data_IF_208313250018
#
_entry.id   IF_208313250018
#
_cell.length_a   1.000
_cell.length_b   1.000
_cell.length_c   1.000
_cell.angle_alpha   90.00
_cell.angle_beta   90.00
_cell.angle_gamma   90.00
#
_symmetry.space_group_name_H-M   'P 1'
#
loop_
_entity.id
_entity.type
_entity.pdbx_description
1 polymer ?
#
# COMPACT_ATOMS: atom_id res chain seq x y z
N UNK A 1 21.84 22.80 -0.14
CA UNK A 1 20.66 23.70 -0.16
C UNK A 1 19.92 23.25 -1.47
N UNK A 2 18.74 22.67 -1.40
CA UNK A 2 18.31 22.18 -2.63
C UNK A 2 17.76 24.09 -3.58
N UNK A 3 17.79 23.82 -4.54
CA UNK A 3 17.78 24.88 -5.83
C UNK A 3 16.03 24.53 -6.12
N UNK A 4 15.99 26.32 -7.00
CA UNK A 4 14.85 25.87 -7.78
C UNK A 4 14.88 24.99 -8.92
N UNK A 5 16.03 24.51 -9.13
CA UNK A 5 16.31 23.57 -10.26
C UNK A 5 15.51 22.01 -9.51
N UNK A 6 16.39 21.70 -9.18
CA UNK A 6 15.94 20.24 -8.39
C UNK A 6 14.56 20.10 -7.99
N UNK A 7 13.76 21.61 -7.53
CA UNK A 7 12.03 21.60 -7.61
C UNK A 7 11.55 21.05 -9.18
N UNK A 8 11.81 21.88 -9.83
CA UNK A 8 11.93 21.88 -11.20
C UNK A 8 11.58 20.26 -11.76
N UNK A 9 13.05 19.72 -11.29
CA UNK A 9 13.21 18.20 -11.66
C UNK A 9 11.90 17.32 -10.76
N UNK A 10 11.90 17.44 -10.08
CA UNK A 10 10.37 16.81 -9.32
C UNK A 10 9.51 17.12 -9.58
N UNK A 11 9.12 18.09 -9.97
CA UNK A 11 7.53 18.77 -10.85
C UNK A 11 7.90 17.85 -12.41
N UNK A 12 9.05 17.73 -13.18
CA UNK A 12 9.29 17.33 -14.20
C UNK A 12 8.99 15.71 -14.23
N UNK A 13 9.26 15.10 -13.12
CA UNK A 13 9.26 13.73 -13.14
C UNK A 13 8.02 13.23 -12.75
N UNK A 14 7.06 14.11 -11.92
CA UNK A 14 5.75 13.68 -11.52
C UNK A 14 4.65 14.53 -12.50
N UNK A 15 4.54 15.55 -12.88
CA UNK A 15 3.89 16.21 -13.70
C UNK A 15 3.05 15.16 -14.77
N UNK A 16 3.76 14.32 -15.52
CA UNK A 16 3.49 12.94 -16.56
C UNK A 16 2.44 12.36 -15.99
N UNK A 17 2.70 11.81 -14.49
CA UNK A 17 1.62 10.93 -13.38
C UNK A 17 0.33 11.53 -13.41
N UNK A 18 0.52 12.82 -12.92
CA UNK A 18 -1.04 13.97 -12.68
C UNK A 18 -1.61 14.08 -14.24
N UNK A 19 -1.00 14.01 -14.76
CA UNK A 19 -1.61 14.60 -16.49
C UNK A 19 -2.40 13.16 -16.54
N UNK A 20 -1.43 11.90 -16.70
CA UNK A 20 -2.99 10.74 -16.82
C UNK A 20 -3.69 10.73 -15.72
N UNK A 21 -3.64 10.83 -14.60
CA UNK A 21 -5.06 11.01 -13.52
C UNK A 21 -5.97 12.05 -13.92
N UNK A 22 -5.65 13.49 -14.33
CA UNK A 22 -6.18 14.21 -15.02
C UNK A 22 -7.26 13.45 -16.40
N UNK A 23 -6.25 13.02 -16.98
CA UNK A 23 -7.15 12.15 -18.15
C UNK A 23 -8.16 11.29 -17.88
N UNK A 24 -7.71 10.36 -16.88
CA UNK A 24 -8.45 9.38 -16.14
C UNK A 24 -10.10 10.05 -15.42
N UNK A 25 -9.53 11.01 -14.85
CA UNK A 25 -10.57 11.78 -14.39
C UNK A 25 -11.41 12.44 -15.29
N UNK A 26 -11.23 13.01 -16.09
CA UNK A 26 -12.19 13.91 -17.32
C UNK A 26 -12.51 13.29 -18.18
N UNK A 27 -12.13 11.83 -18.08
CA UNK A 27 -12.80 10.31 -18.87
C UNK A 27 -13.87 10.43 -18.71
N UNK A 28 -14.76 10.42 -17.33
CA UNK A 28 -15.68 9.57 -17.06
C UNK A 28 -16.20 11.15 -16.63
N UNK A 29 -15.60 12.23 -16.03
CA UNK A 29 -16.58 12.96 -15.45
C UNK A 29 -17.00 14.46 -16.26
N UNK A 30 -15.83 14.46 -16.99
CA UNK A 30 -16.66 16.00 -18.20
C UNK A 30 -16.73 15.63 -19.85
N UNK A 31 -15.85 14.29 -20.13
CA UNK A 31 -15.90 13.48 -21.44
C UNK A 31 -17.08 12.71 -21.37
N UNK A 32 -17.59 12.11 -20.34
CA UNK A 32 -18.69 11.27 -20.46
C UNK A 32 -18.58 9.65 -21.31
N UNK A 33 -17.44 9.59 -21.42
CA UNK A 33 -16.83 8.61 -22.51
C UNK A 33 -16.85 6.88 -21.68
N UNK A 34 -16.34 7.14 -20.87
CA UNK A 34 -16.63 5.57 -19.80
C UNK A 34 -17.89 5.61 -18.86
N UNK A 35 -18.25 4.39 -18.80
CA UNK A 35 -19.28 4.11 -17.69
C UNK A 35 -18.90 2.80 -17.01
N UNK A 36 -19.33 3.06 -15.15
CA UNK A 36 -18.94 2.80 -14.11
C UNK A 36 -18.87 1.26 -14.56
N UNK A 37 -18.92 0.38 -15.58
CA UNK A 37 -18.53 -0.87 -15.64
C UNK A 37 -17.55 -1.05 -16.81
N UNK A 38 -17.55 -0.53 -17.60
CA UNK A 38 -16.47 -0.12 -18.11
C UNK A 38 -14.75 0.47 -17.57
N UNK A 39 -15.18 1.25 -16.73
CA UNK A 39 -14.11 1.46 -15.63
C UNK A 39 -13.68 0.48 -14.51
N UNK A 40 -14.53 -0.61 -14.37
CA UNK A 40 -13.79 -1.68 -13.82
C UNK A 40 -13.49 -2.45 -14.58
N UNK A 41 -13.82 -2.88 -15.64
CA UNK A 41 -13.43 -3.58 -16.95
C UNK A 41 -11.35 -2.83 -16.88
N UNK A 42 -11.53 -1.65 -17.08
CA UNK A 42 -10.10 -1.27 -17.41
C UNK A 42 -9.09 -1.01 -16.01
N UNK A 43 -9.80 -1.29 -14.47
CA UNK A 43 -8.98 -1.50 -14.06
C UNK A 43 -8.42 -2.98 -13.23
N UNK A 44 -9.40 -3.65 -14.04
CA UNK A 44 -9.20 -5.34 -13.77
C UNK A 44 -8.12 -5.23 -15.03
N UNK A 45 -8.01 -4.79 -15.92
CA UNK A 45 -6.88 -5.20 -16.88
C UNK A 45 -5.72 -4.85 -16.35
N UNK A 46 -5.65 -3.15 -15.91
CA UNK A 46 -4.60 -2.67 -15.09
C UNK A 46 -4.09 -3.80 -13.93
N UNK A 47 -4.74 -4.28 -12.86
CA UNK A 47 -4.82 -4.68 -12.03
C UNK A 47 -3.84 -6.11 -12.10
N UNK A 48 -4.61 -7.09 -13.02
CA UNK A 48 -4.07 -8.06 -13.35
C UNK A 48 -3.55 -8.63 -14.80
N UNK A 49 -2.72 -7.28 -15.51
CA UNK A 49 -1.88 -7.50 -16.75
C UNK A 49 -0.87 -6.76 -16.54
N UNK A 50 -1.41 -4.95 -16.53
CA UNK A 50 -0.21 -3.65 -16.36
C UNK A 50 0.70 -3.78 -14.90
N UNK A 51 -0.01 -3.78 -13.67
CA UNK A 51 0.71 -3.50 -12.60
C UNK A 51 1.49 -4.96 -12.17
N UNK A 52 1.04 -6.29 -12.61
CA UNK A 52 2.05 -7.09 -12.06
C UNK A 52 3.06 -7.10 -13.40
N UNK A 53 3.06 -6.65 -14.79
CA UNK A 53 4.35 -7.01 -14.80
C UNK A 53 5.49 -5.56 -15.08
N UNK A 54 4.46 -4.59 -14.24
CA UNK A 54 5.21 -3.39 -13.77
C UNK A 54 6.24 -3.50 -12.24
N UNK A 55 5.70 -4.33 -11.50
CA UNK A 55 6.28 -4.64 -10.49
C UNK A 55 7.18 -5.85 -10.41
N UNK A 56 7.18 -6.87 -11.15
CA UNK A 56 7.74 -7.58 -11.63
C UNK A 56 8.86 -7.33 -12.36
N UNK A 57 9.10 -6.35 -13.04
CA UNK A 57 10.03 -5.30 -13.95
C UNK A 57 11.34 -4.47 -12.86
N UNK A 58 10.98 -4.16 -11.89
CA UNK A 58 11.44 -3.62 -10.63
C UNK A 58 11.96 -4.46 -9.92
N UNK A 59 11.31 -5.49 -9.46
CA UNK A 59 11.68 -6.41 -8.61
C UNK A 59 12.84 -7.16 -8.88
N UNK A 60 13.17 -7.86 -10.67
CA UNK A 60 13.72 -8.44 -11.32
C UNK A 60 14.72 -8.01 -11.39
N UNK A 61 14.92 -6.75 -11.58
CA UNK A 61 15.93 -5.93 -11.36
C UNK A 61 16.92 -5.38 -10.16
N UNK A 62 16.25 -5.55 -8.78
CA UNK A 62 17.25 -5.95 -7.64
C UNK A 62 18.56 -6.38 -7.70
N UNK A 63 19.26 -6.58 -6.93
CA UNK A 63 20.37 -7.10 -6.03
C UNK A 63 19.46 -7.79 -4.82
N UNK A 64 19.28 -8.55 -4.74
CA UNK A 64 18.44 -9.09 -3.04
C UNK A 64 20.18 -9.44 -2.22
N UNK A 65 21.49 -9.68 -2.66
CA UNK A 65 22.27 -9.90 -1.92
C UNK A 65 22.87 -8.29 -1.50
N UNK A 66 22.66 -7.38 -2.09
CA UNK A 66 23.19 -6.39 -1.64
C UNK A 66 22.37 -5.42 -1.14
N UNK A 67 21.01 -5.66 -0.50
CA UNK A 67 20.06 -5.36 0.61
C UNK A 67 20.65 -3.95 1.53
N UNK A 68 19.89 -2.84 1.35
CA UNK A 68 20.05 -2.15 2.44
C UNK A 68 19.63 -2.74 3.64
N UNK A 69 19.85 -3.78 4.22
CA UNK A 69 19.66 -3.72 5.80
C UNK A 69 19.26 -2.87 6.86
N UNK A 70 19.96 -2.19 7.19
CA UNK A 70 19.53 -1.03 8.25
C UNK A 70 17.98 -0.29 7.12
N UNK A 71 18.31 0.34 6.72
CA UNK A 71 17.22 0.44 6.01
C UNK A 71 15.60 -0.15 5.73
N UNK A 72 15.79 -1.31 5.55
CA UNK A 72 14.85 -2.37 5.62
C UNK A 72 14.69 -2.79 7.29
N UNK A 73 15.34 -2.94 7.81
CA UNK A 73 15.22 -3.21 9.28
C UNK A 73 14.70 -1.88 10.09
N UNK A 74 15.07 -0.77 9.72
CA UNK A 74 14.03 0.53 10.22
C UNK A 74 12.68 1.03 9.53
N UNK A 75 12.06 -0.11 8.50
CA UNK A 75 10.85 -0.01 8.37
C UNK A 75 10.36 -0.42 9.15
N UNK A 76 11.07 -2.07 9.36
CA UNK A 76 10.07 -3.23 9.95
C UNK A 76 9.99 -2.54 11.67
N UNK A 77 11.09 -2.20 12.24
CA UNK A 77 11.20 -1.62 13.44
C UNK A 77 9.94 -0.11 13.58
N UNK A 78 10.07 0.56 12.42
CA UNK A 78 8.60 1.68 12.03
C UNK A 78 7.04 1.02 12.46
N UNK A 79 6.81 0.47 11.75
CA UNK A 79 5.74 -0.42 11.81
C UNK A 79 5.48 -1.80 12.66
N UNK A 80 6.57 -2.46 13.02
CA UNK A 80 6.31 -3.19 14.39
C UNK A 80 6.06 -2.09 15.47
N UNK A 81 6.51 -1.15 15.42
CA UNK A 81 6.02 0.01 16.74
C UNK A 81 4.38 0.67 16.62
N UNK A 82 4.16 0.82 14.93
CA UNK A 82 2.80 0.81 15.32
C UNK A 82 1.28 -0.13 15.46
N UNK A 83 2.05 -1.00 14.88
CA UNK A 83 1.10 -2.25 15.63
C UNK A 83 1.17 -2.28 17.08
N UNK A 84 2.35 -2.30 17.38
CA UNK A 84 2.87 -2.47 19.34
C UNK A 84 1.57 -1.40 19.94
N UNK A 85 1.71 -0.27 19.46
CA UNK A 85 0.83 0.88 20.07
C UNK A 85 -0.91 0.71 19.81
N UNK A 86 -0.95 0.29 17.92
CA UNK A 86 -2.51 -0.24 17.82
C UNK A 86 -3.24 -0.98 18.43
N UNK A 87 -2.43 -2.37 19.25
CA UNK A 87 -2.58 -3.71 19.83
C UNK A 87 -3.39 -3.27 21.18
N UNK A 88 -2.11 -2.54 21.71
CA UNK A 88 -2.33 -1.85 23.44
C UNK A 88 -3.59 -1.20 23.16
N UNK A 89 -3.68 -0.37 22.07
CA UNK A 89 -5.01 0.35 22.33
C UNK A 89 -6.36 -0.04 22.00
N UNK A 90 -6.23 -1.11 21.00
CA UNK A 90 -7.07 -1.92 21.22
C UNK A 90 -7.46 -2.80 22.04
N UNK A 91 -6.42 -3.39 22.57
CA UNK A 91 -6.64 -4.16 24.17
C UNK A 91 -7.03 -3.43 25.79
N UNK A 92 -6.75 -2.38 25.83
CA UNK A 92 -6.16 -1.70 27.02
C UNK A 92 -7.05 -0.79 27.08
N UNK A 93 -7.63 0.02 26.19
CA UNK A 93 -8.64 1.65 26.15
C UNK A 93 -9.94 0.69 25.79
N UNK A 94 -10.84 1.31 26.56
CA UNK A 94 -12.25 1.15 26.39
C UNK A 94 -13.14 1.44 25.25
N UNK A 95 -12.43 2.08 24.46
CA UNK A 95 -13.00 2.86 22.76
C UNK A 95 -12.10 1.85 21.89
N UNK A 96 -11.04 1.19 22.38
CA UNK A 96 -10.03 0.56 21.44
C UNK A 96 -11.16 -0.32 20.25
N UNK A 97 -10.55 -0.34 18.91
CA UNK A 97 -11.77 -1.02 17.94
C UNK A 97 -10.81 -1.64 17.44
N UNK A 98 -10.29 -3.09 17.36
CA UNK A 98 -9.86 -3.91 16.03
C UNK A 98 -9.96 -3.48 14.53
N UNK A 99 -10.95 -3.17 14.22
CA UNK A 99 -11.70 -2.28 13.02
C UNK A 99 -10.99 -1.87 12.58
N UNK A 100 -10.41 -0.27 13.47
CA UNK A 100 -9.84 1.11 13.44
C UNK A 100 -8.42 0.94 13.63
N UNK A 101 -7.97 -0.30 14.24
CA UNK A 101 -6.65 -0.67 14.36
C UNK A 101 -6.17 -1.08 12.77
N UNK A 102 -6.56 -1.74 12.35
CA UNK A 102 -6.57 -2.40 10.69
C UNK A 102 -6.57 -0.94 9.89
N UNK A 103 -7.54 0.06 9.74
CA UNK A 103 -7.60 0.87 9.20
C UNK A 103 -6.32 1.84 9.58
N UNK A 104 -6.18 1.86 10.70
CA UNK A 104 -5.33 3.05 10.78
C UNK A 104 -3.72 2.64 10.76
N UNK A 105 -3.24 1.53 10.88
CA UNK A 105 -2.21 0.40 10.14
C UNK A 105 -1.90 1.46 8.56
N UNK A 106 -3.17 0.72 8.34
CA UNK A 106 -3.22 0.78 6.38
C UNK A 106 -2.90 2.46 6.15
N UNK A 107 -3.68 3.42 6.90
CA UNK A 107 -3.43 4.37 6.60
C UNK A 107 -2.30 5.23 6.95
N UNK A 108 -1.35 4.66 8.52
CA UNK A 108 -0.12 5.16 8.65
C UNK A 108 0.79 4.61 7.68
N UNK A 109 1.29 3.49 7.31
CA UNK A 109 2.18 2.06 6.96
C UNK A 109 1.73 2.05 5.35
N UNK A 110 0.64 2.33 4.81
CA UNK A 110 0.88 1.18 3.21
C UNK A 110 0.43 2.46 2.40
N UNK A 111 1.90 2.62 1.41
CA UNK A 111 2.24 3.63 0.61
C UNK A 111 2.09 3.34 -1.05
N UNK A 112 1.92 4.00 -2.07
CA UNK A 112 2.10 4.09 -3.13
C UNK A 112 4.11 4.28 -3.67
N UNK A 113 4.47 2.93 -3.11
CA UNK A 113 5.66 3.16 -3.02
C UNK A 113 6.47 2.98 -5.06
N UNK A 114 5.91 2.18 -5.59
CA UNK A 114 6.02 1.90 -6.86
C UNK A 114 5.90 3.01 -7.86
N UNK A 115 4.72 3.60 -7.88
CA UNK A 115 3.88 3.95 -9.10
C UNK A 115 4.41 5.88 -8.79
N UNK A 116 3.96 6.01 -7.67
CA UNK A 116 4.62 7.71 -7.42
C UNK A 116 6.03 7.53 -6.50
N UNK A 117 6.41 6.74 -5.96
CA UNK A 117 7.67 6.46 -5.07
C UNK A 117 9.01 6.25 -6.04
N UNK A 118 9.07 5.70 -7.26
CA UNK A 118 10.00 5.26 -7.75
C UNK A 118 9.87 6.61 -8.85
N UNK A 119 9.52 7.91 -9.64
CA UNK A 119 9.41 8.70 -10.69
C UNK A 119 10.02 9.93 -9.59
N UNK A 120 9.40 10.07 -8.41
CA UNK A 120 9.78 11.27 -7.20
C UNK A 120 11.37 10.68 -6.79
N UNK A 121 11.44 9.52 -6.14
CA UNK A 121 12.84 9.50 -5.61
C UNK A 121 14.30 9.48 -6.65
N UNK A 122 13.56 8.95 -7.82
CA UNK A 122 14.60 9.26 -9.02
C UNK A 122 15.00 10.49 -9.24
N UNK A 123 14.03 11.85 -9.19
CA UNK A 123 14.01 12.75 -9.80
C UNK A 123 14.78 13.57 -8.17
N UNK A 124 14.57 13.14 -6.79
CA UNK A 124 15.36 13.63 -5.45
C UNK A 124 16.53 13.27 -5.59
N UNK A 125 16.67 11.79 -5.65
CA UNK A 125 17.97 10.80 -5.23
C UNK A 125 18.91 10.43 -6.09
N UNK A 126 18.19 10.17 -7.70
CA UNK A 126 18.87 9.80 -8.73
C UNK A 126 18.76 7.92 -7.87
N UNK A 127 19.60 6.97 -8.40
CA UNK A 127 19.89 5.60 -8.62
C UNK A 127 19.40 5.36 -7.06
N UNK A 128 20.00 5.65 -6.12
CA UNK A 128 20.08 5.45 -4.56
C UNK A 128 18.93 5.38 -3.91
N UNK A 129 18.01 6.38 -4.83
CA UNK A 129 16.69 7.02 -4.37
C UNK A 129 15.69 5.49 -5.00
N UNK A 130 15.93 5.35 -6.49
CA UNK A 130 15.32 4.31 -6.95
C UNK A 130 15.09 2.84 -6.38
N UNK A 131 16.96 2.72 -6.16
CA UNK A 131 17.18 1.48 -5.26
C UNK A 131 16.06 0.66 -4.05
N UNK A 132 16.58 1.88 -2.97
CA UNK A 132 15.53 2.21 -1.68
C UNK A 132 14.27 1.74 -1.84
N UNK A 133 13.84 2.46 -2.87
CA UNK A 133 12.31 2.52 -2.76
C UNK A 133 11.22 1.42 -3.57
N UNK A 134 12.29 0.55 -4.32
CA UNK A 134 12.20 -0.83 -4.68
C UNK A 134 12.67 -1.79 -4.16
N UNK A 135 13.26 -1.57 -2.92
CA UNK A 135 13.60 -2.18 -1.64
C UNK A 135 12.48 -2.30 -0.76
N UNK A 136 12.13 -1.34 -0.73
CA UNK A 136 10.75 -0.99 0.30
C UNK A 136 9.80 -2.04 -0.31
N UNK A 137 9.02 -1.30 -1.25
CA UNK A 137 8.02 -2.07 -2.42
C UNK A 137 7.84 -3.40 -2.17
N UNK A 138 9.20 -4.22 -2.13
CA UNK A 138 9.53 -5.82 -2.08
C UNK A 138 8.72 -6.13 -0.92
N UNK A 139 9.62 -5.70 0.04
CA UNK A 139 9.07 -6.32 2.19
C UNK A 139 7.59 -5.59 2.12
N UNK A 140 6.83 -4.20 1.27
CA UNK A 140 5.61 -3.51 1.21
C UNK A 140 4.71 -4.72 1.01
N UNK A 141 5.18 -5.46 -0.10
CA UNK A 141 4.10 -6.54 -1.52
C UNK A 141 4.39 -7.79 -0.32
N UNK A 142 5.39 -8.30 -0.06
CA UNK A 142 5.30 -9.28 0.77
C UNK A 142 5.19 -9.40 2.09
N UNK A 143 5.39 -8.85 3.20
CA UNK A 143 5.25 -9.12 4.28
C UNK A 143 3.86 -8.13 4.92
N UNK A 144 4.31 -6.45 4.19
CA UNK A 144 2.86 -5.76 4.96
C UNK A 144 1.01 -6.01 4.35
N UNK A 145 1.43 -6.25 3.00
CA UNK A 145 0.23 -6.53 1.69
C UNK A 145 -0.19 -7.67 2.67
N UNK A 146 0.48 -9.03 2.94
CA UNK A 146 0.52 -10.06 3.29
C UNK A 146 -0.49 -10.18 5.02
N UNK A 147 0.32 -9.40 5.78
CA UNK A 147 0.08 -8.82 7.14
C UNK A 147 -1.88 -8.44 7.34
N UNK A 148 -1.61 -7.15 6.41
CA UNK A 148 -2.61 -6.59 6.33
C UNK A 148 -3.89 -7.68 6.05
N UNK A 149 -3.81 -8.93 4.89
CA UNK A 149 -5.03 -9.91 4.27
C UNK A 149 -4.77 -10.64 5.35
N UNK A 150 -3.80 -11.25 6.44
CA UNK A 150 -4.08 -11.94 7.15
C UNK A 150 -5.09 -11.45 8.66
N UNK A 151 -5.07 -9.71 8.44
CA UNK A 151 -5.81 -8.89 9.62
C UNK A 151 -6.93 -8.86 9.10
N UNK A 152 -7.15 -8.52 8.20
CA UNK A 152 -8.85 -8.48 7.47
C UNK A 152 -9.41 -9.91 7.68
N UNK A 153 -8.87 -10.89 6.97
CA UNK A 153 -9.48 -12.49 7.26
C UNK A 153 -9.70 -12.78 8.45
N UNK A 154 -8.86 -12.46 9.74
CA UNK A 154 -8.96 -12.80 10.76
C UNK A 154 -10.29 -11.76 11.20
N UNK A 155 -10.50 -10.30 10.98
CA UNK A 155 -11.62 -9.88 11.27
C UNK A 155 -12.80 -10.38 10.78
N UNK A 156 -12.56 -10.56 9.67
CA UNK A 156 -14.40 -11.60 8.92
C UNK A 156 -14.55 -12.17 9.40
N UNK A 157 -13.76 -13.26 9.91
CA UNK A 157 -14.10 -14.43 10.73
C UNK A 157 -14.35 -14.48 11.86
N UNK A 158 -14.29 -13.53 12.70
CA UNK A 158 -14.79 -12.64 14.19
C UNK A 158 -15.97 -12.41 13.84
N UNK A 159 -16.32 -11.16 12.82
CA UNK A 159 -17.47 -10.82 13.25
C UNK A 159 -18.36 -11.57 12.51
N UNK A 160 -17.66 -12.53 11.45
CA UNK A 160 -19.26 -13.58 11.08
C UNK A 160 -19.48 -14.72 12.19
N UNK A 161 -18.27 -14.54 13.14
CA UNK A 161 -18.52 -15.71 14.82
C UNK A 161 -19.60 -15.36 15.55
N UNK A 162 -19.72 -14.09 15.65
CA UNK A 162 -19.91 -13.09 16.60
C UNK A 162 -21.70 -13.00 16.05
N UNK A 163 -22.01 -12.55 14.87
CA UNK A 163 -23.27 -12.63 13.87
C UNK A 163 -24.15 -14.01 14.73
N UNK A 164 -23.27 -15.19 14.25
CA UNK A 164 -23.92 -16.25 14.47
C UNK A 164 -24.06 -16.74 15.91
N UNK A 165 -23.57 -16.20 16.97
CA UNK A 165 -23.79 -16.58 18.29
C UNK A 165 -24.92 -15.62 18.46
N UNK A 166 -25.42 -14.34 18.28
CA UNK A 166 -26.34 -13.04 18.11
C UNK A 166 -27.63 -14.02 17.44
N UNK A 167 -27.19 -14.57 16.34
CA UNK A 167 -28.66 -15.37 16.02
C UNK A 167 -29.45 -16.42 16.63
N UNK A 168 -28.40 -17.45 16.89
CA UNK A 168 -28.66 -18.69 17.79
C UNK A 168 -29.00 -17.94 19.10
N UNK A 169 -28.94 -16.97 20.08
CA UNK A 169 -29.60 -16.48 21.05
C UNK A 169 -31.05 -15.71 21.13
N UNK A 170 -30.92 -15.48 19.19
CA UNK A 170 -33.01 -14.59 19.14
C UNK A 170 -33.36 -15.91 18.45
N UNK A 171 -32.70 -17.33 18.38
CA UNK A 171 -33.57 -18.25 18.11
C UNK A 171 -34.05 -19.40 19.09
N UNK A 172 -32.83 -19.51 19.99
CA UNK A 172 -33.08 -19.96 21.01
C UNK A 172 -34.20 -19.67 22.74
N UNK A 173 -35.71 -19.59 22.73
CA UNK A 173 -36.31 -19.54 23.52
C UNK A 173 -36.70 -20.95 24.35
N UNK A 174 -36.72 -21.85 23.70
CA UNK A 174 -37.27 -23.08 24.15
C UNK A 174 -36.21 -24.45 23.73
N UNK A 175 -36.12 -24.77 25.22
CA UNK A 175 -35.41 -26.34 25.07
C UNK A 175 -33.96 -27.05 25.20
N UNK A 176 -33.61 -27.09 26.80
CA UNK A 176 -32.80 -27.23 27.20
C UNK A 176 -32.48 -29.02 26.91
N UNK A 177 -31.34 -29.65 26.85
CA UNK A 177 -30.59 -30.87 26.81
C UNK A 177 -30.44 -31.01 25.66
N UNK A 178 -29.56 -30.79 24.95
CA UNK A 178 -28.16 -31.71 23.89
C UNK A 178 -27.20 -31.27 24.60
N UNK A 179 -26.11 -32.02 24.69
CA UNK A 179 -24.71 -31.74 24.77
C UNK A 179 -24.46 -31.66 23.67
N UNK A 180 -24.08 -30.65 23.12
CA UNK A 180 -23.53 -29.93 21.69
C UNK A 180 -22.07 -29.63 22.35
N UNK A 181 -21.03 -30.47 22.47
CA UNK A 181 -19.99 -29.97 22.34
C UNK A 181 -19.88 -28.54 21.83
N UNK A 182 -19.26 -28.05 23.23
CA UNK A 182 -18.84 -26.68 23.03
C UNK A 182 -17.35 -26.44 22.63
N UNK A 183 -16.93 -27.46 21.36
CA UNK A 183 -15.47 -27.20 20.75
C UNK A 183 -15.38 -25.81 20.77
N UNK A 184 -15.27 -24.93 21.52
CA UNK A 184 -14.37 -23.34 21.51
C UNK A 184 -13.90 -23.53 19.83
N UNK A 185 -14.25 -22.92 19.21
CA UNK A 185 -13.96 -22.66 17.90
C UNK A 185 -12.66 -21.58 18.51
N UNK A 186 -11.57 -22.12 18.93
CA UNK A 186 -10.38 -21.70 18.55
C UNK A 186 -10.55 -21.00 17.60
N UNK A 187 -10.35 -19.56 16.84
CA UNK A 187 -10.16 -19.54 15.55
C UNK A 187 -8.81 -20.09 14.86
N UNK A 188 -9.26 -21.19 14.15
CA UNK A 188 -8.03 -22.12 14.12
C UNK A 188 -6.91 -21.39 12.88
N UNK A 189 -5.75 -20.95 13.12
CA UNK A 189 -4.81 -20.33 12.81
C UNK A 189 -4.73 -21.12 11.51
N UNK A 190 -4.45 -22.08 11.13
CA UNK A 190 -4.53 -23.14 10.15
C UNK A 190 -5.38 -22.68 8.63
N UNK A 191 -6.45 -23.10 9.02
CA UNK A 191 -7.76 -22.83 8.04
C UNK A 191 -7.95 -21.20 7.95
N UNK A 192 -6.94 -19.99 8.57
CA UNK A 192 -6.91 -18.79 8.35
C UNK A 192 -5.97 -18.59 7.32
N UNK A 193 -4.42 -19.16 8.04
CA UNK A 193 -3.33 -19.34 7.13
C UNK A 193 -3.62 -19.67 5.52
N UNK A 194 -4.13 -21.03 5.45
CA UNK A 194 -4.89 -21.55 4.41
C UNK A 194 -5.68 -20.78 3.98
N UNK A 195 -6.59 -19.79 4.06
CA UNK A 195 -7.45 -18.59 3.10
C UNK A 195 -6.53 -16.99 2.44
N UNK A 196 -5.47 -16.78 3.63
CA UNK A 196 -4.97 -15.95 3.23
C UNK A 196 -3.79 -16.37 2.05
N UNK A 197 -3.27 -17.56 2.42
CA UNK A 197 -2.20 -17.74 1.67
C UNK A 197 -2.81 -18.54 -0.23
N UNK A 198 -4.02 -18.83 -0.06
CA UNK A 198 -4.77 -19.10 -1.03
C UNK A 198 -4.94 -17.59 -1.62
N UNK A 199 -5.68 -16.65 -1.37
CA UNK A 199 -5.93 -15.08 -1.65
C UNK A 199 -4.27 -14.54 -2.09
N UNK A 200 -3.70 -14.93 -1.22
CA UNK A 200 -2.21 -14.03 -1.81
C UNK A 200 -1.79 -14.87 -3.06
N UNK A 201 -1.85 -16.25 -3.11
CA UNK A 201 -1.21 -16.87 -4.35
C UNK A 201 -2.34 -16.57 -5.56
N UNK A 202 -3.53 -16.20 -5.74
CA UNK A 202 -4.55 -16.08 -6.08
C UNK A 202 -4.72 -14.63 -7.01
N UNK A 203 -3.64 -13.36 -6.25
CA UNK A 203 -3.26 -12.46 -6.90
C UNK A 203 -2.46 -12.50 -7.50
N UNK A 204 -2.69 -11.50 -8.96
CA UNK A 204 -1.45 -11.30 -9.76
C UNK A 204 -0.28 -10.24 -9.12
N UNK A 205 -0.60 -9.54 -8.58
CA UNK A 205 0.39 -8.56 -8.12
C UNK A 205 1.19 -9.64 -7.05
N UNK A 206 1.07 -10.20 -5.85
CA UNK A 206 1.17 -11.08 -5.57
C UNK A 206 2.69 -11.60 -5.66
N UNK A 207 2.02 -13.31 -7.03
CA UNK A 207 2.84 -13.58 -7.29
C UNK A 207 3.85 -13.27 -8.01
N UNK A 208 3.75 -11.90 -9.22
CA UNK A 208 4.66 -11.39 -9.71
C UNK A 208 5.65 -10.79 -8.15
N UNK A 209 5.69 -10.06 -7.88
CA UNK A 209 6.69 -10.16 -6.87
C UNK A 209 7.10 -10.87 -6.38
N UNK A 210 7.21 -12.06 -5.97
CA UNK A 210 7.46 -13.52 -5.75
C UNK A 210 8.27 -14.33 -6.69
N UNK A 211 7.59 -14.10 -8.33
CA UNK A 211 8.37 -14.45 -9.26
C UNK A 211 9.73 -13.25 -9.81
N UNK A 212 9.16 -12.34 -9.58
CA UNK A 212 10.29 -11.50 -9.88
C UNK A 212 11.18 -10.87 -8.56
N UNK A 213 11.40 -11.64 -7.26
CA UNK A 213 12.59 -11.68 -6.52
C UNK A 213 13.20 -13.44 -6.51
N UNK A 214 12.32 -14.35 -7.51
CA UNK A 214 13.04 -15.46 -7.43
C UNK A 214 14.07 -15.72 -8.38
N UNK A 215 13.77 -14.47 -9.57
CA UNK A 215 14.11 -14.20 -10.64
C UNK A 215 15.62 -13.42 -10.32
N UNK A 216 15.42 -12.60 -9.60
CA UNK A 216 16.61 -11.71 -9.13
C UNK A 216 17.37 -12.34 -7.90
N UNK A 217 17.27 -13.28 -7.30
CA UNK A 217 17.96 -14.51 -6.75
C UNK A 217 18.61 -15.01 -7.60
N UNK A 218 18.00 -15.31 -8.63
CA UNK A 218 18.52 -16.74 -9.60
C UNK A 218 20.03 -15.24 -10.37
N UNK A 219 18.95 -14.72 -10.39
CA UNK A 219 19.91 -13.63 -11.84
C UNK A 219 21.35 -13.29 -11.52
N UNK A 220 21.00 -12.84 -9.56
CA UNK A 220 22.42 -12.28 -8.99
C UNK A 220 23.14 -13.36 -8.74
N UNK A 221 22.61 -14.26 -8.36
CA UNK A 221 23.20 -15.53 -7.57
C UNK A 221 24.45 -15.96 -9.05
N UNK A 222 23.86 -16.09 -9.84
CA UNK A 222 24.57 -16.53 -11.05
C UNK A 222 24.99 -15.75 -12.50
N UNK A 223 24.68 -14.43 -11.82
CA UNK A 223 25.21 -13.04 -13.02
C UNK A 223 24.40 -13.51 -14.14
N UNK A 224 22.98 -14.12 -14.36
CA UNK A 224 22.43 -14.56 -15.44
C UNK A 224 21.57 -13.09 -15.67
N UNK A 225 21.53 -12.88 -17.23
CA UNK A 225 20.86 -11.76 -17.86
C UNK A 225 19.61 -12.41 -18.60
N UNK A 226 18.78 -11.65 -18.36
CA UNK A 226 17.47 -12.56 -18.46
C UNK A 226 17.06 -12.33 -20.14
N UNK A 227 16.83 -13.00 -20.68
CA UNK A 227 16.59 -13.37 -22.38
C UNK A 227 15.89 -11.95 -22.90
N UNK A 228 16.52 -11.90 -23.96
CA UNK A 228 15.96 -10.34 -24.77
C UNK A 228 14.40 -10.39 -24.94
N UNK A 229 13.82 -11.39 -25.21
CA UNK A 229 12.81 -11.99 -25.52
C UNK A 229 11.74 -11.88 -24.44
N UNK A 230 12.17 -12.48 -23.26
CA UNK A 230 11.28 -12.24 -22.46
C UNK A 230 11.05 -10.84 -21.57
N UNK A 231 12.37 -10.19 -21.34
CA UNK A 231 12.58 -8.73 -20.67
C UNK A 231 12.18 -8.24 -21.82
N UNK A 232 11.93 -7.67 -23.38
CA UNK A 232 11.17 -7.20 -23.82
C UNK A 232 9.93 -7.11 -24.10
N UNK A 233 9.03 -8.76 -23.84
CA UNK A 233 8.16 -8.80 -23.72
C UNK A 233 7.21 -8.12 -22.24
N UNK A 234 8.06 -8.34 -21.05
CA UNK A 234 7.62 -7.56 -19.77
C UNK A 234 7.95 -6.03 -19.65
N UNK A 235 8.85 -5.57 -20.48
CA UNK A 235 9.09 -4.16 -20.90
C UNK A 235 7.20 -3.42 -21.38
N UNK A 236 7.49 -4.05 -22.62
CA UNK A 236 6.22 -3.30 -23.35
C UNK A 236 4.96 -3.02 -22.28
N UNK A 237 4.61 -4.17 -21.38
CA UNK A 237 3.80 -4.04 -20.88
C UNK A 237 4.04 -3.05 -19.19
N UNK A 238 5.32 -3.21 -18.53
CA UNK A 238 5.81 -2.39 -17.52
C UNK A 238 5.90 -1.03 -17.98
N UNK A 239 6.36 -0.69 -18.86
CA UNK A 239 6.19 0.75 -19.65
C UNK A 239 4.95 1.49 -19.32
N UNK A 240 3.82 0.27 -20.05
CA UNK A 240 2.32 1.44 -19.35
C UNK A 240 1.93 1.60 -18.13
N UNK A 241 2.84 0.73 -17.03
CA UNK A 241 2.71 0.47 -15.63
C UNK A 241 2.05 1.80 -14.99
N UNK A 242 3.17 2.87 -14.81
CA UNK A 242 2.76 3.82 -14.08
C UNK A 242 1.65 5.12 -14.40
N UNK A 243 1.56 5.11 -15.96
CA UNK A 243 0.93 6.16 -16.71
C UNK A 243 -0.85 5.35 -16.56
N UNK A 244 -0.78 3.93 -16.91
CA UNK A 244 -2.07 3.14 -16.29
C UNK A 244 -2.58 3.18 -15.26
N UNK A 245 -1.98 2.88 -14.06
CA UNK A 245 -2.11 2.76 -12.69
C UNK A 245 -2.71 4.71 -12.48
N UNK A 246 -2.18 5.26 -12.92
CA UNK A 246 -2.49 7.22 -12.31
C UNK A 246 -3.79 7.30 -13.23
N UNK A 247 -3.86 6.47 -14.84
CA UNK A 247 -5.12 7.04 -15.12
C UNK A 247 -6.32 5.84 -14.62
N UNK A 248 -6.14 4.31 -14.26
CA UNK A 248 -7.16 4.00 -13.41
C UNK A 248 -7.73 4.52 -11.95
N UNK A 249 -6.12 5.58 -11.32
CA UNK A 249 -6.63 6.09 -10.15
C UNK A 249 -7.53 7.51 -10.36
N UNK A 250 -7.42 8.05 -11.85
CA UNK A 250 -8.53 8.94 -11.82
C UNK A 250 -9.78 8.21 -11.80
N UNK A 251 -9.64 7.61 -12.70
CA UNK A 251 -11.36 6.42 -13.20
C UNK A 251 -11.67 6.40 -11.55
N UNK A 252 -10.76 5.74 -10.69
CA UNK A 252 -11.50 5.42 -9.62
C UNK A 252 -12.19 7.05 -8.84
N UNK A 253 -11.37 8.16 -9.05
CA UNK A 253 -11.58 9.42 -8.30
C UNK A 253 -12.88 10.17 -8.62
N UNK A 254 -13.25 9.75 -10.06
CA UNK A 254 -14.35 10.27 -10.64
C UNK A 254 -15.45 9.29 -10.52
N UNK A 255 -15.40 7.92 -10.17
CA UNK A 255 -16.56 7.22 -9.67
C UNK A 255 -17.15 7.64 -8.73
N UNK A 256 -16.34 8.05 -7.45
CA UNK A 256 -16.90 8.02 -6.27
C UNK A 256 -17.81 9.58 -6.26
N UNK A 257 -19.17 8.93 -5.33
CA UNK A 257 -19.91 10.14 -5.71
C UNK A 257 -19.88 11.15 -5.09
N UNK A 258 -19.00 11.64 -3.78
CA UNK A 258 -17.89 12.17 -2.96
C UNK A 258 -16.90 12.17 -3.03
N UNK A 259 -15.75 13.56 -2.95
CA UNK A 259 -14.44 13.53 -3.16
C UNK A 259 -14.20 13.13 -2.03
N UNK A 260 -15.02 13.75 -0.56
CA UNK A 260 -14.85 12.88 0.28
C UNK A 260 -16.24 12.89 1.29
N UNK A 261 -15.97 11.20 0.89
CA UNK A 261 -17.02 10.37 1.46
C UNK A 261 -16.99 10.40 3.23
N UNK A 262 -15.93 10.44 4.01
CA UNK A 262 -15.82 10.08 5.44
C UNK A 262 -16.40 11.51 6.07
N UNK A 263 -16.34 12.35 5.61
CA UNK A 263 -16.58 14.31 6.29
C UNK A 263 -14.79 14.35 6.75
N UNK A 264 -14.99 15.93 7.12
CA UNK A 264 -13.95 16.57 7.79
C UNK A 264 -12.95 16.08 8.37
N UNK A 265 -13.74 15.31 9.78
CA UNK A 265 -12.97 15.48 10.71
C UNK A 265 -11.93 13.59 10.60
N UNK A 266 -12.37 12.71 9.48
CA UNK A 266 -11.99 11.63 9.49
C UNK A 266 -10.81 11.97 8.21
N UNK A 267 -11.10 12.67 6.99
CA UNK A 267 -10.14 13.16 6.30
C UNK A 267 -8.88 13.62 6.92
N UNK A 268 -8.95 14.57 8.18
CA UNK A 268 -7.91 14.96 8.69
C UNK A 268 -6.81 13.65 9.44
N UNK A 269 -7.90 13.15 9.93
CA UNK A 269 -7.59 12.16 10.66
C UNK A 269 -6.65 11.24 10.02
N UNK A 270 -6.93 10.57 8.62
CA UNK A 270 -6.14 10.20 7.58
C UNK A 270 -4.72 10.78 7.38
N UNK A 271 -5.23 11.99 6.68
CA UNK A 271 -4.14 12.88 6.51
C UNK A 271 -2.90 13.18 7.91
N UNK A 272 -3.40 13.03 8.75
CA UNK A 272 -2.22 13.01 9.79
C UNK A 272 -1.71 11.79 9.90
N UNK A 273 -2.65 10.52 10.03
CA UNK A 273 -1.91 9.19 9.98
C UNK A 273 -0.65 8.90 8.72
N UNK A 274 -0.97 9.66 7.46
CA UNK A 274 -0.14 9.37 6.38
C UNK A 274 0.57 10.45 6.07
N UNK A 275 0.80 11.39 6.41
CA UNK A 275 1.75 12.53 6.65
C UNK A 275 2.77 12.71 7.38
N UNK A 276 2.29 12.14 8.50
CA UNK A 276 2.67 13.43 9.73
C UNK A 276 3.02 11.64 10.72
N UNK A 277 1.99 10.93 10.97
CA UNK A 277 2.78 9.74 11.78
C UNK A 277 3.23 8.61 11.34
N UNK A 278 3.03 8.45 9.79
CA UNK A 278 3.87 7.58 8.88
C UNK A 278 5.60 8.13 9.22
N UNK A 279 5.31 9.18 8.25
CA UNK A 279 7.11 9.85 8.35
C UNK A 279 7.88 9.89 9.76
N UNK A 280 6.92 9.95 10.81
CA UNK A 280 7.60 10.05 12.12
C UNK A 280 7.94 8.65 12.75
N UNK A 281 7.07 7.94 12.70
CA UNK A 281 7.45 6.63 13.02
C UNK A 281 8.59 5.68 12.03
N UNK A 282 9.01 6.57 10.74
CA UNK A 282 9.78 5.56 10.09
C UNK A 282 10.99 6.73 10.89
N UNK A 283 10.94 8.13 10.84
CA UNK A 283 11.85 8.82 11.11
C UNK A 283 12.52 8.17 12.38
N UNK A 284 11.57 7.51 13.50
CA UNK A 284 11.94 6.92 14.56
C UNK A 284 12.74 5.98 14.76
N UNK A 285 12.06 4.87 13.70
CA UNK A 285 13.23 3.47 13.52
C UNK A 285 14.26 3.84 12.63
N UNK A 286 14.12 4.58 11.92
CA UNK A 286 15.88 5.18 10.99
C UNK A 286 16.74 5.74 12.46
N UNK A 287 15.87 6.33 13.11
CA UNK A 287 17.34 6.85 14.00
C UNK A 287 17.79 6.14 15.14
N UNK A 288 16.58 5.27 15.47
CA UNK A 288 17.26 3.80 16.83
C UNK A 288 18.47 2.95 16.00
N UNK A 289 18.44 2.65 14.61
CA UNK A 289 19.55 2.42 14.05
C UNK A 289 20.46 2.95 13.33
N UNK A 290 20.65 3.88 13.62
CA UNK A 290 21.98 4.98 13.50
C UNK A 290 21.96 5.31 12.12
N UNK A 291 20.87 4.99 11.59
CA UNK A 291 20.72 5.69 9.80
C UNK A 291 20.91 7.30 9.64
N UNK A 292 21.64 7.74 8.86
CA UNK A 292 22.01 9.12 8.90
C UNK A 292 22.26 9.41 7.07
N UNK A 293 22.02 10.71 6.77
CA UNK A 293 22.03 11.33 5.70
C UNK A 293 21.22 11.23 4.74
N UNK A 294 21.36 10.89 3.47
CA UNK A 294 20.57 10.31 2.14
C UNK A 294 19.50 8.92 2.70
N UNK A 295 20.41 7.82 3.53
CA UNK A 295 19.18 6.80 3.74
C UNK A 295 18.44 7.28 4.39
N UNK A 296 18.27 8.46 5.22
CA UNK A 296 17.11 8.45 6.15
C UNK A 296 16.35 9.46 5.70
N UNK A 297 16.64 10.59 4.81
CA UNK A 297 15.59 11.47 4.32
C UNK A 297 14.95 11.05 3.24
N UNK A 298 15.57 9.62 2.48
CA UNK A 298 14.77 8.77 1.29
C UNK A 298 13.76 8.12 2.44
N UNK A 299 14.00 7.49 3.54
CA UNK A 299 13.01 6.77 4.52
C UNK A 299 12.25 7.36 4.91
N UNK A 300 12.23 8.81 5.64
CA UNK A 300 11.22 9.67 5.91
C UNK A 300 10.44 9.78 4.27
N UNK A 301 10.61 10.45 3.49
CA UNK A 301 9.88 10.90 2.08
C UNK A 301 9.43 9.48 1.50
N UNK A 302 9.49 8.07 1.46
CA UNK A 302 9.29 7.17 1.16
C UNK A 302 8.16 6.69 1.72
N UNK A 303 8.12 6.83 3.32
CA UNK A 303 7.12 7.06 4.58
C UNK A 303 6.20 8.35 4.40
N UNK A 304 5.76 9.67 3.52
CA UNK A 304 5.12 10.34 2.96
C UNK A 304 4.53 9.87 2.19
N UNK A 305 4.69 8.69 1.02
CA UNK A 305 4.22 8.86 0.06
C UNK A 305 2.30 8.65 -0.15
N UNK A 306 1.46 8.68 -1.25
CA UNK A 306 0.48 8.82 -0.97
C UNK A 306 0.11 7.38 -0.87
N UNK A 307 -1.42 7.50 0.10
CA UNK A 307 -1.71 6.20 0.10
C UNK A 307 -1.74 5.14 -1.08
N UNK A 308 -1.82 3.73 -0.87
CA UNK A 308 -1.65 2.49 -1.81
C UNK A 308 -3.31 2.01 -2.12
N UNK A 309 -3.39 2.17 -3.28
CA UNK A 309 -4.67 1.89 -4.11
C UNK A 309 -5.44 0.80 -3.73
N UNK A 310 -4.06 -0.26 -3.58
CA UNK A 310 -4.41 -1.82 -3.31
C UNK A 310 -4.91 -2.21 -1.90
N UNK A 311 -4.77 -0.68 -0.63
CA UNK A 311 -5.15 -1.26 0.64
C UNK A 311 -6.77 -0.47 0.21
N UNK A 312 -7.04 0.21 -0.47
CA UNK A 312 -8.68 0.71 -0.72
C UNK A 312 -9.07 -0.71 -1.33
N UNK A 313 -8.83 -1.19 -2.16
CA UNK A 313 -9.50 -2.60 -2.69
C UNK A 313 -9.86 -3.79 -1.77
N UNK A 314 -8.46 -3.73 -0.87
CA UNK A 314 -9.22 -4.62 0.43
C UNK A 314 -9.99 -4.25 1.42
N UNK A 315 -9.81 -2.89 1.79
CA UNK A 315 -11.21 -1.92 2.45
C UNK A 315 -12.52 -2.28 2.06
N UNK A 316 -12.62 -1.75 0.22
CA UNK A 316 -13.66 -2.63 -0.43
C UNK A 316 -14.19 -3.59 -0.29
N UNK A 317 -13.47 -4.96 -0.54
CA UNK A 317 -13.54 -6.26 -0.91
C UNK A 317 -13.99 -6.58 0.64
N UNK A 318 -13.48 -6.04 1.62
CA UNK A 318 -14.18 -6.86 3.10
C UNK A 318 -15.27 -6.05 3.50
N UNK A 319 -15.37 -4.63 3.30
CA UNK A 319 -16.74 -4.14 3.48
C UNK A 319 -15.63 -2.73 4.84
N UNK A 320 -14.30 -2.77 5.04
CA UNK A 320 -14.16 -2.18 6.19
C UNK A 320 -13.48 -0.71 5.76
N UNK A 321 -14.14 0.29 6.10
CA UNK A 321 -14.20 1.59 6.31
C UNK A 321 -13.71 2.08 4.73
N UNK A 322 -14.44 1.45 3.78
CA UNK A 322 -13.42 1.45 2.58
C UNK A 322 -13.48 3.06 2.53
N UNK A 323 -14.57 3.91 2.75
CA UNK A 323 -15.00 5.52 2.85
C UNK A 323 -13.69 6.30 2.95
N UNK A 324 -13.28 5.67 4.44
CA UNK A 324 -11.90 6.38 4.50
C UNK A 324 -10.76 6.36 3.77
N UNK A 325 -10.90 5.01 3.19
CA UNK A 325 -9.45 5.12 2.67
C UNK A 325 -9.69 4.99 1.01
N UNK A 326 -10.61 5.64 0.42
CA UNK A 326 -11.19 6.00 -0.75
C UNK A 326 -10.51 7.36 -0.46
N UNK A 327 -11.33 8.09 0.55
CA UNK A 327 -10.72 9.67 1.00
C UNK A 327 -9.48 9.78 1.05
N UNK A 328 -8.77 9.01 1.60
CA UNK A 328 -7.26 9.24 2.04
C UNK A 328 -6.68 8.86 0.68
N UNK A 329 -6.40 8.26 -0.47
CA UNK A 329 -6.31 7.83 -1.40
C UNK A 329 -6.33 8.91 -2.69
N UNK A 330 -7.75 9.39 -2.49
CA UNK A 330 -8.18 10.76 -3.39
C UNK A 330 -6.93 12.20 -2.93
N UNK A 331 -7.30 12.58 -0.97
CA UNK A 331 -7.27 13.55 -1.19
C UNK A 331 -5.49 13.53 -0.69
N UNK A 332 -5.00 12.37 -0.57
CA UNK A 332 -3.71 12.23 -0.15
C UNK A 332 -3.07 12.28 -1.61
N UNK A 333 -3.59 12.17 -2.73
CA UNK A 333 -2.38 12.48 -3.79
C UNK A 333 -2.52 13.60 -3.99
N UNK A 334 -3.72 14.28 -4.11
CA UNK A 334 -3.71 15.83 -4.90
C UNK A 334 -3.41 16.59 -3.95
N UNK A 335 -2.49 16.61 -2.23
CA UNK A 335 -2.00 16.97 -1.49
C UNK A 335 -0.41 16.56 -1.57
N UNK A 336 -0.21 14.82 -1.80
CA UNK A 336 1.34 14.49 -1.73
C UNK A 336 2.35 15.25 -2.80
N UNK A 337 2.14 16.16 -3.73
CA UNK A 337 3.21 16.29 -4.43
C UNK A 337 3.87 17.83 -3.39
N UNK A 338 2.64 19.10 -3.21
CA UNK A 338 3.58 19.98 -2.70
C UNK A 338 4.08 19.67 -0.96
N UNK A 339 3.85 18.71 -0.51
CA UNK A 339 3.76 18.03 0.70
C UNK A 339 5.53 16.96 0.82
N UNK A 340 5.45 16.70 0.15
CA UNK A 340 6.87 15.89 -0.75
C UNK A 340 7.69 17.04 -0.94
N UNK A 341 7.78 18.22 -1.51
CA UNK A 341 8.32 19.10 -2.10
C UNK A 341 9.11 19.91 -0.53
N UNK A 342 7.85 19.94 0.40
CA UNK A 342 8.10 20.21 1.53
C UNK A 342 9.00 19.65 2.38
N UNK A 343 8.74 18.23 2.35
CA UNK A 343 9.89 17.66 2.99
C UNK A 343 10.99 17.12 2.76
N UNK A 344 11.33 17.10 1.14
CA UNK A 344 12.80 17.61 0.49
C UNK A 344 13.13 18.59 1.26
N UNK A 345 12.95 19.51 1.25
CA UNK A 345 13.26 20.73 1.92
C UNK A 345 13.52 20.96 3.15
N UNK A 346 13.18 20.81 3.51
CA UNK A 346 13.01 20.68 5.20
C UNK A 346 14.13 19.39 5.69
N UNK A 347 14.07 18.41 4.77
CA UNK A 347 15.40 17.15 5.48
C UNK A 347 16.39 17.68 4.72
N UNK A 348 16.41 18.32 3.65
CA UNK A 348 18.13 19.01 3.49
C UNK A 348 18.46 19.84 4.62
N UNK A 349 17.73 20.40 5.56
CA UNK A 349 18.55 21.50 6.37
C UNK A 349 18.83 20.66 7.42
N UNK A 350 18.31 19.40 7.52
CA UNK A 350 18.71 18.84 8.60
C UNK A 350 20.39 17.80 8.59
N UNK A 351 21.27 17.31 9.22
CA UNK A 351 22.34 17.31 9.18
C UNK A 351 22.58 15.88 9.37
#
# INVERSE_FOLDING_TARGET
MIGWDDIYKVVVGMMPLYVALILGYGSVKWWHMFKPEQCDTINRFNCFFILPFFNFEFIANINPYNLNYLFLTGDVIAKALVILILVLWANLYKKGSFSWGITTFSLSALNNTLVVGVPLMKAMYGDLGVDLVVQAAVIQALLWLTSLLFALEFWKTKMNNNNNNNSVELGNINTTTQMRNINNAELAFWPLMKAVSTKLAKNPNSYACFLGLFWALVASRWHFRMPSIIEGSILIMSKAGSGVAMFSMGLFMALQGKIIACGAALTIYAMILRFVVGPATMALGCVVLGLRGNVLRIAIIQAALPQAVTSFVYAKEYGLHADVLSTAVIVGTIISLPLLIAYYAILDIMP
#
